data_IF_783840461676
#
_entry.id   IF_783840461676
#
_cell.length_a   1.000
_cell.length_b   1.000
_cell.length_c   1.000
_cell.angle_alpha   90.00
_cell.angle_beta   90.00
_cell.angle_gamma   90.00
#
_symmetry.space_group_name_H-M   'P 1'
#
loop_
_entity.id
_entity.type
_entity.pdbx_description
1 polymer ?
#
# COMPACT_ATOMS: atom_id res chain seq x y z
N UNK A 1 3.06 6.69 12.64
CA UNK A 1 2.42 5.44 11.77
C UNK A 1 0.75 6.48 10.77
N UNK A 2 0.84 5.87 9.73
CA UNK A 2 -0.66 6.91 9.41
C UNK A 2 -1.52 5.87 9.72
N UNK A 3 -2.59 6.64 10.36
CA UNK A 3 -4.10 5.92 10.86
C UNK A 3 -4.87 5.03 9.40
N UNK A 4 -5.37 3.70 10.44
CA UNK A 4 -6.12 2.71 9.66
C UNK A 4 -7.64 3.39 10.10
N UNK A 5 -8.13 2.65 9.14
CA UNK A 5 -9.75 3.14 8.65
C UNK A 5 -10.82 1.96 8.19
N UNK A 6 -11.31 1.16 8.74
CA UNK A 6 -12.14 -0.09 8.25
C UNK A 6 -13.33 0.13 7.85
N UNK A 7 -13.44 -0.29 6.79
CA UNK A 7 -15.40 0.32 6.54
C UNK A 7 -15.92 -1.30 6.81
N UNK A 8 -16.80 -1.31 7.64
CA UNK A 8 -17.83 -2.27 7.67
C UNK A 8 -19.18 -2.22 7.42
N UNK A 9 -19.76 -3.31 7.48
CA UNK A 9 -21.56 -3.32 6.71
C UNK A 9 -21.86 -4.08 6.56
N UNK A 10 -22.86 -4.16 6.14
CA UNK A 10 -23.52 -5.59 5.22
C UNK A 10 -23.44 -5.42 4.11
N UNK A 11 -23.19 -6.28 2.99
CA UNK A 11 -23.16 -6.54 1.33
C UNK A 11 -24.29 -5.18 1.11
N UNK A 12 -23.63 -4.87 0.02
CA UNK A 12 -24.58 -3.98 -1.13
C UNK A 12 -24.61 -2.38 -0.33
N UNK A 13 -23.91 -1.50 0.73
CA UNK A 13 -23.97 -0.66 1.82
C UNK A 13 -24.00 -0.07 0.36
N UNK A 14 -22.58 0.34 -0.45
CA UNK A 14 -21.37 0.56 -0.94
C UNK A 14 -19.92 0.67 -0.13
N UNK A 15 -19.41 0.10 0.37
CA UNK A 15 -18.20 0.26 0.88
C UNK A 15 -17.33 0.11 -0.02
N UNK A 16 -17.39 -0.86 -1.15
CA UNK A 16 -16.22 -0.89 -2.09
C UNK A 16 -16.58 0.63 -3.30
N UNK A 17 -18.11 1.45 -3.23
CA UNK A 17 -17.74 2.53 -3.42
C UNK A 17 -17.03 3.72 -3.04
N UNK A 18 -17.07 3.73 -1.40
CA UNK A 18 -16.46 4.68 -0.72
C UNK A 18 -15.08 4.29 -0.91
N UNK A 19 -14.74 2.76 -0.66
CA UNK A 19 -12.96 2.09 -0.92
C UNK A 19 -12.65 3.25 -2.30
N UNK A 20 -13.16 2.58 -3.20
CA UNK A 20 -12.64 3.37 -4.55
C UNK A 20 -12.17 4.90 -4.40
N UNK A 21 -13.24 5.85 -3.90
CA UNK A 21 -13.44 7.02 -3.83
C UNK A 21 -12.23 7.15 -2.77
N UNK A 22 -11.79 6.45 -2.03
CA UNK A 22 -11.05 7.35 -0.65
C UNK A 22 -9.56 7.09 -1.28
N UNK A 23 -9.36 5.92 -1.99
CA UNK A 23 -8.49 5.63 -2.23
C UNK A 23 -7.98 6.36 -4.07
N UNK A 24 -9.20 7.13 -4.48
CA UNK A 24 -8.98 7.71 -6.13
C UNK A 24 -8.44 6.57 -6.86
N UNK A 25 -9.05 5.65 -6.52
CA UNK A 25 -8.25 4.33 -7.81
C UNK A 25 -9.68 4.19 -8.51
N UNK A 26 -9.75 4.86 -9.61
CA UNK A 26 -10.70 4.21 -10.94
C UNK A 26 -10.33 2.89 -11.35
N UNK A 27 -9.42 2.42 -11.72
CA UNK A 27 -8.09 1.33 -11.40
C UNK A 27 -7.97 1.45 -10.06
N UNK A 28 -8.56 0.98 -9.25
CA UNK A 28 -8.01 -0.57 -8.15
C UNK A 28 -7.16 -1.19 -9.19
N UNK A 29 -6.07 -1.27 -9.18
CA UNK A 29 -5.36 -2.29 -9.78
C UNK A 29 -5.93 -3.73 -9.09
N UNK A 30 -7.60 -4.35 -9.72
CA UNK A 30 -7.31 -5.74 -9.92
C UNK A 30 -6.98 -5.71 -11.09
N UNK A 31 -5.45 -5.45 -10.67
CA UNK A 31 -4.74 -6.37 -12.12
C UNK A 31 -5.11 -7.55 -12.15
N UNK A 32 -5.80 -8.19 -12.99
CA UNK A 32 -6.10 -9.26 -13.66
C UNK A 32 -4.79 -10.29 -13.75
N UNK A 33 -4.26 -10.03 -12.70
CA UNK A 33 -3.12 -11.14 -11.76
C UNK A 33 -3.36 -12.10 -11.40
N UNK A 34 -3.24 -13.59 -12.16
CA UNK A 34 -3.81 -14.79 -11.90
C UNK A 34 -3.50 -14.71 -10.00
N UNK A 35 -4.48 -15.46 -9.54
CA UNK A 35 -4.40 -15.58 -7.88
C UNK A 35 -4.55 -14.35 -6.95
N UNK A 36 -4.93 -13.19 -7.01
CA UNK A 36 -5.67 -12.21 -6.61
C UNK A 36 -6.99 -12.67 -6.01
N UNK A 37 -7.17 -12.90 -4.63
CA UNK A 37 -8.66 -13.40 -4.48
C UNK A 37 -9.02 -12.11 -3.78
N UNK A 38 -10.46 -12.02 -4.45
CA UNK A 38 -11.54 -10.80 -4.66
C UNK A 38 -12.06 -10.63 -3.08
N UNK A 39 -11.20 -10.79 -2.09
CA UNK A 39 -12.35 -10.90 -1.47
C UNK A 39 -11.41 -9.68 -0.08
N UNK A 40 -10.78 -8.77 0.09
CA UNK A 40 -10.24 -7.71 0.46
C UNK A 40 -9.67 -6.48 -0.41
N UNK A 41 -9.67 -5.47 -0.15
CA UNK A 41 -9.31 -4.26 -0.78
C UNK A 41 -8.31 -3.16 0.59
N UNK A 42 -7.41 -3.56 0.14
CA UNK A 42 -6.74 -2.67 1.26
C UNK A 42 -5.89 -1.34 0.22
N UNK A 43 -6.21 -0.21 0.92
CA UNK A 43 -5.47 0.78 -0.52
C UNK A 43 -4.89 2.20 0.83
N UNK A 44 -4.09 3.25 -0.04
CA UNK A 44 -3.71 4.21 0.40
C UNK A 44 -4.81 4.87 0.31
N UNK A 45 -5.14 5.86 1.39
CA UNK A 45 -6.58 7.36 1.46
C UNK A 45 -5.58 8.20 0.60
N UNK A 46 -6.38 8.87 -0.60
CA UNK A 46 -5.83 10.22 -0.81
C UNK A 46 -7.34 11.53 -0.53
N UNK A 47 -7.94 11.03 -0.28
CA UNK A 47 -8.81 11.83 0.19
C UNK A 47 -8.72 12.97 1.08
N UNK A 48 -8.86 14.12 1.49
CA UNK A 48 -8.45 14.97 2.79
C UNK A 48 -7.10 15.42 2.48
N UNK A 49 -6.07 16.16 3.28
CA UNK A 49 -4.60 16.57 3.12
C UNK A 49 -3.85 15.58 4.15
N UNK A 50 -4.20 14.56 5.03
CA UNK A 50 -3.19 13.68 6.17
C UNK A 50 -3.65 12.31 5.20
N UNK A 51 -2.42 11.70 5.14
CA UNK A 51 -2.39 10.00 4.63
C UNK A 51 -3.09 9.21 5.06
N UNK A 52 -3.64 8.24 5.30
CA UNK A 52 -4.00 6.79 5.74
C UNK A 52 -4.25 5.84 4.92
N UNK A 53 -4.47 4.75 5.68
CA UNK A 53 -4.82 3.54 5.47
C UNK A 53 -6.28 2.97 5.60
N UNK A 54 -6.86 2.40 4.45
CA UNK A 54 -8.31 2.16 4.43
C UNK A 54 -8.55 0.28 4.21
N UNK A 55 -9.37 0.17 5.14
CA UNK A 55 -9.63 -1.04 5.18
C UNK A 55 -10.78 -1.70 4.32
N UNK A 56 -11.49 -2.17 2.69
CA UNK A 56 -12.54 -2.73 2.60
C UNK A 56 -12.67 -3.80 3.67
N UNK A 57 -13.30 -4.12 3.82
CA UNK A 57 -14.14 -5.87 4.68
C UNK A 57 -14.80 -6.73 4.06
N UNK A 58 -15.29 -6.10 3.04
CA UNK A 58 -16.13 -7.21 2.23
C UNK A 58 -17.67 -6.90 2.66
N UNK A 59 -19.02 -7.73 2.99
CA UNK A 59 -19.85 -7.78 3.14
C UNK A 59 -19.63 -8.91 4.33
N UNK A 60 -19.83 -8.34 5.62
CA UNK A 60 -19.42 -9.02 6.87
C UNK A 60 -21.11 -9.72 7.07
N UNK A 61 -20.88 -11.10 7.49
CA UNK A 61 -22.02 -11.83 7.84
C UNK A 61 -21.43 -12.36 9.07
N UNK A 62 -22.22 -11.83 10.25
CA UNK A 62 -21.12 -12.22 11.97
C UNK A 62 -21.80 -13.68 12.11
N UNK A 63 -22.77 -14.33 11.68
CA UNK A 63 -23.70 -15.60 11.98
C UNK A 63 -23.17 -17.09 11.20
N UNK A 64 -21.88 -16.81 10.75
CA UNK A 64 -21.89 -18.18 9.74
C UNK A 64 -20.84 -18.15 10.82
N UNK A 65 -21.41 -20.31 10.90
CA UNK A 65 -20.38 -20.53 11.86
C UNK A 65 -19.22 -21.71 10.79
N UNK A 66 -19.22 -21.44 9.49
CA UNK A 66 -18.64 -22.54 8.39
C UNK A 66 -18.83 -22.28 7.45
N UNK A 67 -17.23 -22.61 6.84
CA UNK A 67 -17.24 -22.76 5.47
C UNK A 67 -16.55 -20.80 5.40
N UNK A 68 -17.07 -20.23 3.86
CA UNK A 68 -16.43 -19.18 3.34
C UNK A 68 -16.32 -18.23 4.08
N UNK A 69 -17.99 -17.91 4.39
CA UNK A 69 -18.28 -17.15 5.12
C UNK A 69 -18.03 -16.94 6.70
N UNK A 70 -17.56 -17.82 7.59
CA UNK A 70 -16.69 -18.01 8.74
C UNK A 70 -15.21 -17.43 8.33
N UNK A 71 -14.39 -17.15 6.80
CA UNK A 71 -13.47 -17.24 7.00
C UNK A 71 -13.55 -15.37 7.04
N UNK A 72 -14.11 -15.55 6.33
CA UNK A 72 -14.95 -13.49 5.99
C UNK A 72 -15.43 -13.46 7.35
N UNK A 73 -15.71 -13.49 8.21
CA UNK A 73 -16.12 -13.07 9.62
C UNK A 73 -14.87 -12.90 10.51
N UNK A 74 -13.99 -14.01 10.03
CA UNK A 74 -12.84 -13.52 11.09
C UNK A 74 -12.00 -12.74 10.04
N UNK A 75 -12.04 -12.28 9.72
CA UNK A 75 -11.04 -11.74 8.64
C UNK A 75 -11.45 -10.13 9.15
N UNK A 76 -12.92 -9.81 8.98
CA UNK A 76 -13.07 -8.51 9.57
C UNK A 76 -13.13 -8.62 11.24
N UNK A 77 -13.13 -9.37 11.87
CA UNK A 77 -13.31 -9.35 13.43
C UNK A 77 -11.36 -9.08 13.50
N UNK A 78 -9.88 -9.42 12.64
CA UNK A 78 -9.52 -9.11 12.36
C UNK A 78 -8.48 -7.61 12.08
N UNK A 79 -9.70 -6.97 11.00
CA UNK A 79 -9.54 -5.73 10.45
C UNK A 79 -10.31 -4.97 11.78
N UNK A 80 -11.16 -4.92 11.74
CA UNK A 80 -11.80 -3.99 13.68
C UNK A 80 -10.47 -3.74 14.26
N UNK A 81 -10.27 -5.32 15.00
CA UNK A 81 -9.08 -4.62 15.71
C UNK A 81 -7.64 -4.27 15.54
N UNK A 82 -8.13 -4.27 14.21
CA UNK A 82 -6.38 -3.60 13.78
C UNK A 82 -6.74 -2.21 13.58
N UNK A 83 -8.04 -1.67 13.05
CA UNK A 83 -8.55 -0.29 12.69
C UNK A 83 -8.47 0.57 14.09
N UNK A 84 -7.88 1.99 13.70
CA UNK A 84 -7.76 3.23 14.48
C UNK A 84 -9.29 3.22 14.64
N UNK A 85 -9.80 4.17 13.40
CA UNK A 85 -11.69 3.79 13.30
C UNK A 85 -11.78 3.07 12.55
N UNK A 86 -13.60 2.72 12.85
CA UNK A 86 -14.13 1.57 12.22
C UNK A 86 -15.15 2.91 11.72
N UNK A 87 -15.74 2.81 10.20
CA UNK A 87 -16.58 3.28 9.64
C UNK A 87 -17.77 1.99 9.30
N UNK A 88 -18.91 2.54 10.43
CA UNK A 88 -19.55 1.41 9.97
C UNK A 88 -21.09 2.15 9.01
N UNK A 89 -20.69 1.59 7.69
CA UNK A 89 -21.62 1.89 6.90
C UNK A 89 -23.01 1.23 6.32
N UNK A 90 -24.21 1.76 6.78
CA UNK A 90 -25.55 1.49 6.63
C UNK A 90 -26.17 2.19 5.12
N UNK A 91 -27.44 1.89 4.49
CA UNK A 91 -27.88 1.87 3.29
C UNK A 91 -29.13 2.55 3.96
N UNK A 92 -28.79 3.94 3.62
CA UNK A 92 -30.08 5.38 3.94
C UNK A 92 -31.43 4.51 2.62
N UNK A 93 -31.37 3.97 2.05
CA UNK A 93 -32.43 3.80 1.14
C UNK A 93 -33.12 2.90 1.09
N UNK A 94 -32.25 1.57 1.57
CA UNK A 94 -33.03 0.29 2.31
C UNK A 94 -33.52 0.63 3.35
N UNK A 95 -32.91 1.50 4.26
CA UNK A 95 -33.50 1.80 5.73
C UNK A 95 -32.52 0.51 6.66
N UNK A 96 -32.89 0.92 8.21
CA UNK A 96 -32.05 0.15 8.77
C UNK A 96 -32.78 -1.87 9.31
N UNK A 97 -32.39 -2.46 9.04
CA UNK A 97 -32.02 -4.16 9.07
C UNK A 97 -32.02 -4.54 10.15
N UNK A 98 -32.27 -6.12 10.35
CA UNK A 98 -32.04 -7.12 11.72
C UNK A 98 -30.46 -7.49 11.66
N UNK A 99 -29.90 -7.33 10.61
CA UNK A 99 -28.51 -7.14 10.29
C UNK A 99 -27.69 -6.43 10.71
N UNK A 100 -28.39 -4.68 10.46
CA UNK A 100 -27.49 -4.27 11.28
C UNK A 100 -27.43 -3.69 12.28
N UNK A 101 -28.47 -4.29 13.36
CA UNK A 101 -27.93 -4.41 14.40
C UNK A 101 -27.15 -5.24 14.84
N UNK A 102 -27.10 -6.67 14.43
CA UNK A 102 -26.27 -7.96 14.60
C UNK A 102 -24.98 -7.05 14.29
N UNK A 103 -24.56 -6.13 13.41
CA UNK A 103 -23.07 -5.79 13.05
C UNK A 103 -23.01 -5.10 14.43
N UNK A 104 -23.70 -3.85 14.50
CA UNK A 104 -23.89 -2.97 16.07
C UNK A 104 -23.26 -3.42 17.26
N UNK A 105 -24.12 -4.68 17.52
CA UNK A 105 -23.73 -5.91 18.67
C UNK A 105 -22.09 -6.12 18.66
N UNK A 106 -21.61 -6.67 18.11
CA UNK A 106 -20.07 -6.79 17.66
C UNK A 106 -19.39 -6.04 17.23
N UNK A 107 -19.63 -4.76 16.95
CA UNK A 107 -18.55 -3.20 16.96
C UNK A 107 -19.14 -2.93 18.29
N UNK A 108 -19.51 -2.81 18.94
CA UNK A 108 -19.69 -2.48 20.44
C UNK A 108 -18.75 -3.19 21.39
N UNK A 109 -18.55 -4.79 21.28
CA UNK A 109 -18.19 -5.29 21.97
C UNK A 109 -16.36 -5.61 21.64
N UNK A 110 -15.97 -4.58 20.06
CA UNK A 110 -14.77 -4.65 19.75
C UNK A 110 -14.10 -3.57 20.95
N UNK A 111 -14.33 -2.47 21.16
CA UNK A 111 -13.93 -1.63 21.98
C UNK A 111 -13.08 -0.65 21.11
N UNK A 112 -13.53 -0.74 19.74
CA UNK A 112 -13.00 0.23 18.83
C UNK A 112 -13.80 1.44 18.76
N UNK A 113 -13.44 2.98 18.38
CA UNK A 113 -14.55 4.14 17.91
C UNK A 113 -14.96 3.32 16.45
N UNK A 114 -15.90 3.52 16.48
CA UNK A 114 -16.95 3.44 15.58
C UNK A 114 -17.63 4.56 15.11
N UNK A 115 -17.67 5.06 13.87
CA UNK A 115 -18.98 5.80 13.40
C UNK A 115 -19.61 5.34 12.42
N UNK A 116 -20.95 5.98 13.09
CA UNK A 116 -22.20 5.14 12.23
C UNK A 116 -22.40 6.24 11.04
N UNK A 117 -22.49 5.55 9.25
CA UNK A 117 -22.53 6.46 8.16
C UNK A 117 -23.77 5.90 7.60
N UNK A 118 -24.47 6.83 7.34
CA UNK A 118 -25.43 6.60 6.16
C UNK A 118 -25.23 6.67 4.65
N UNK A 119 -25.18 5.79 4.13
CA UNK A 119 -24.69 6.05 2.57
C UNK A 119 -26.24 5.82 1.55
N UNK A 120 -25.85 6.53 0.67
CA UNK A 120 -27.05 6.36 -0.70
C UNK A 120 -28.17 7.77 -0.17
N UNK A 121 -27.45 8.47 0.53
CA UNK A 121 -28.42 9.61 0.88
C UNK A 121 -28.58 11.00 -0.12
N UNK A 122 -28.06 10.68 -1.37
CA UNK A 122 -28.59 11.29 -2.35
C UNK A 122 -30.03 11.79 -3.06
N UNK A 123 -30.52 13.40 -3.01
CA UNK A 123 -31.81 13.12 -2.80
C UNK A 123 -32.62 13.18 -1.65
N UNK A 124 -32.52 12.92 -0.80
CA UNK A 124 -32.90 12.66 0.67
C UNK A 124 -32.62 13.85 1.68
N UNK A 125 -33.81 14.09 2.53
CA UNK A 125 -33.80 15.09 3.48
C UNK A 125 -33.07 14.65 5.01
N UNK A 126 -31.80 15.51 5.57
CA UNK A 126 -31.09 14.83 6.17
C UNK A 126 -32.16 14.06 7.81
N UNK A 127 -32.67 14.75 8.32
CA UNK A 127 -33.26 14.31 9.26
C UNK A 127 -34.91 13.36 9.32
N UNK A 128 -35.11 13.14 7.61
CA UNK A 128 -35.98 11.72 7.58
C UNK A 128 -34.94 10.68 7.04
N UNK A 129 -33.61 10.64 6.98
CA UNK A 129 -32.68 9.67 6.45
C UNK A 129 -32.24 9.16 7.87
N UNK A 130 -31.83 9.89 8.91
CA UNK A 130 -31.07 9.26 10.33
C UNK A 130 -32.21 9.40 11.13
N UNK A 131 -33.79 9.41 11.03
CA UNK A 131 -33.93 9.40 12.10
C UNK A 131 -33.99 7.91 12.74
N UNK A 132 -34.30 7.08 11.77
CA UNK A 132 -34.64 4.95 12.15
C UNK A 132 -32.82 4.49 12.84
N UNK A 133 -31.66 5.42 12.36
CA UNK A 133 -30.49 4.59 12.40
C UNK A 133 -29.73 5.36 13.89
N UNK A 134 -30.84 6.10 14.94
CA UNK A 134 -30.51 6.17 16.13
C UNK A 134 -30.82 5.24 17.15
N UNK A 135 -31.76 4.70 16.18
CA UNK A 135 -31.78 3.39 16.99
C UNK A 135 -30.79 2.15 17.65
N UNK A 136 -29.81 2.42 16.91
CA UNK A 136 -28.14 1.27 16.59
C UNK A 136 -27.57 2.09 17.86
N UNK A 137 -28.00 3.59 18.18
CA UNK A 137 -27.48 3.88 19.39
C UNK A 137 -25.70 3.85 19.24
N UNK A 138 -25.15 4.37 18.15
CA UNK A 138 -23.85 4.67 17.92
C UNK A 138 -23.47 5.93 17.96
N UNK A 139 -23.96 6.63 18.29
CA UNK A 139 -23.74 9.02 18.27
C UNK A 139 -24.64 9.10 16.72
N UNK A 140 -24.10 9.95 16.79
CA UNK A 140 -24.50 10.88 15.71
C UNK A 140 -24.31 10.69 14.10
N UNK A 141 -25.11 10.33 13.27
CA UNK A 141 -25.00 8.96 12.45
C UNK A 141 -24.20 10.64 11.13
N UNK A 142 -23.52 10.27 10.29
CA UNK A 142 -23.17 10.59 9.01
C UNK A 142 -23.45 10.48 7.99
N UNK A 143 -24.33 11.61 7.22
CA UNK A 143 -24.78 11.19 5.98
C UNK A 143 -24.14 11.79 4.62
N UNK A 144 -24.28 10.84 4.07
CA UNK A 144 -23.16 10.77 2.56
C UNK A 144 -23.55 9.61 1.18
N UNK A 145 -23.10 10.36 0.45
CA UNK A 145 -23.42 9.93 -0.60
C UNK A 145 -21.75 9.39 -1.44
N UNK A 146 -21.52 7.68 -1.40
CA UNK A 146 -20.33 7.61 -1.86
C UNK A 146 -20.17 7.98 -3.39
N UNK A 147 -21.57 7.42 -4.06
CA UNK A 147 -21.55 7.43 -5.79
C UNK A 147 -21.02 9.01 -6.29
N UNK A 148 -21.34 10.18 -5.19
CA UNK A 148 -21.23 10.86 -5.85
C UNK A 148 -20.55 12.15 -4.98
N UNK A 149 -19.65 11.94 -4.28
CA UNK A 149 -18.50 12.16 -2.84
C UNK A 149 -19.01 13.30 -1.99
N UNK A 150 -20.47 13.55 -2.24
CA UNK A 150 -21.10 14.44 -0.97
C UNK A 150 -21.05 13.93 0.62
N UNK A 151 -20.56 14.72 1.53
CA UNK A 151 -19.93 14.46 2.83
C UNK A 151 -18.68 13.70 3.49
N UNK A 152 -17.84 13.28 1.70
CA UNK A 152 -16.90 12.38 2.08
C UNK A 152 -15.68 12.95 2.40
N UNK A 153 -15.47 14.29 2.11
CA UNK A 153 -14.10 14.72 2.53
C UNK A 153 -14.77 14.92 4.29
N UNK A 154 -15.54 15.37 4.88
CA UNK A 154 -15.53 15.54 6.47
C UNK A 154 -15.90 14.08 6.85
N UNK A 155 -16.32 13.44 6.79
CA UNK A 155 -16.18 11.83 7.27
C UNK A 155 -14.76 11.72 7.42
N UNK A 156 -13.94 11.70 6.52
CA UNK A 156 -12.32 11.75 6.70
C UNK A 156 -11.98 12.16 7.15
N UNK A 157 -11.82 13.34 7.37
CA UNK A 157 -10.99 14.82 8.12
C UNK A 157 -11.44 14.04 9.63
N UNK A 158 -13.04 14.25 10.03
CA UNK A 158 -13.17 13.74 11.15
C UNK A 158 -13.04 12.12 11.92
N UNK A 159 -12.70 11.38 11.08
CA UNK A 159 -12.24 10.10 11.39
C UNK A 159 -11.07 10.05 11.73
N UNK A 160 -10.27 11.01 10.72
CA UNK A 160 -8.58 11.01 11.24
C UNK A 160 -8.27 11.73 12.46
N UNK A 161 -9.23 12.75 12.66
CA UNK A 161 -9.31 13.61 14.25
C UNK A 161 -9.38 12.83 15.06
N UNK A 162 -10.44 11.96 14.74
CA UNK A 162 -10.48 10.52 15.84
C UNK A 162 -9.56 9.79 15.67
N UNK A 163 -9.08 9.30 15.26
CA UNK A 163 -7.73 8.78 15.23
C UNK A 163 -6.69 9.25 15.69
N UNK A 164 -6.28 10.49 15.61
CA UNK A 164 -5.45 11.38 15.94
C UNK A 164 -5.85 11.08 17.63
N UNK A 165 -6.35 11.35 18.31
CA UNK A 165 -7.21 12.19 19.46
C UNK A 165 -6.95 10.97 20.48
N UNK A 166 -7.13 9.77 19.89
CA UNK A 166 -6.61 8.19 20.95
C UNK A 166 -5.03 7.80 20.48
N UNK A 167 -4.60 8.75 20.32
CA UNK A 167 -3.15 8.54 20.13
C UNK A 167 -2.25 9.44 21.38
N UNK A 168 -2.23 9.82 22.15
CA UNK A 168 -1.44 10.67 23.19
C UNK A 168 -0.07 10.90 22.82
N UNK A 169 0.12 11.87 22.29
CA UNK A 169 1.81 13.03 22.20
C UNK A 169 2.26 12.24 21.02
N UNK A 170 1.90 12.90 19.72
CA UNK A 170 2.41 12.70 18.38
C UNK A 170 2.48 14.29 18.54
N UNK A 171 2.42 14.85 19.19
CA UNK A 171 2.59 16.94 19.16
C UNK A 171 3.61 17.15 18.81
N UNK A 172 4.87 16.41 19.47
CA UNK A 172 5.85 16.95 19.09
C UNK A 172 6.58 15.86 17.89
N UNK A 173 6.44 15.78 17.17
CA UNK A 173 7.49 15.76 16.09
C UNK A 173 8.38 16.83 15.83
N UNK A 174 9.38 17.15 16.77
CA UNK A 174 10.88 17.73 16.91
C UNK A 174 11.15 16.59 15.42
N UNK A 175 11.73 17.56 14.45
CA UNK A 175 12.28 17.17 13.20
C UNK A 175 13.43 15.79 13.82
N UNK A 176 13.24 14.68 13.78
CA UNK A 176 14.06 13.91 13.89
C UNK A 176 15.10 13.45 13.25
N UNK A 177 16.23 13.82 13.55
CA UNK A 177 17.37 14.00 12.41
C UNK A 177 17.25 12.56 11.41
N UNK A 178 17.45 12.81 10.22
CA UNK A 178 17.30 11.23 9.29
C UNK A 178 18.24 10.62 9.25
N UNK A 179 17.46 9.67 9.83
CA UNK A 179 18.21 8.06 10.64
C UNK A 179 18.98 7.56 9.51
N UNK A 180 19.24 7.89 8.31
CA UNK A 180 19.15 6.79 7.18
C UNK A 180 18.62 6.52 6.14
N UNK A 181 18.80 5.59 5.89
CA UNK A 181 17.63 4.37 4.48
C UNK A 181 16.84 3.93 5.70
N UNK A 182 15.71 4.31 5.25
CA UNK A 182 14.28 3.55 6.17
C UNK A 182 13.89 1.75 5.27
N UNK A 183 14.32 1.32 6.30
CA UNK A 183 13.99 -0.43 4.98
C UNK A 183 13.27 -0.94 5.85
N UNK A 184 12.11 -1.70 5.07
CA UNK A 184 11.31 -2.40 5.48
C UNK A 184 11.52 -3.88 5.10
N UNK A 185 11.28 -5.28 5.82
CA UNK A 185 11.74 -6.38 5.58
C UNK A 185 10.39 -7.31 5.68
N UNK A 186 9.36 -7.56 4.16
CA UNK A 186 8.23 -8.06 4.14
C UNK A 186 8.15 -9.27 3.74
N UNK A 187 7.30 -10.29 4.03
CA UNK A 187 7.23 -11.18 3.65
C UNK A 187 6.55 -12.58 4.30
N UNK A 188 5.91 -13.67 3.64
CA UNK A 188 5.69 -14.69 4.79
C UNK A 188 6.00 -14.71 5.93
N UNK A 189 5.15 -15.72 7.26
CA UNK A 189 5.88 -16.18 8.09
C UNK A 189 6.42 -17.01 7.46
N UNK A 190 7.78 -17.38 8.78
CA UNK A 190 8.69 -18.40 8.65
C UNK A 190 9.85 -18.34 7.23
N UNK A 191 9.45 -17.50 6.58
CA UNK A 191 10.61 -16.93 5.26
C UNK A 191 12.09 -16.63 6.01
N UNK A 192 11.95 -16.71 7.06
CA UNK A 192 13.64 -16.15 7.36
C UNK A 192 13.86 -14.29 7.95
N UNK A 193 12.65 -13.67 7.85
CA UNK A 193 12.62 -11.96 8.14
C UNK A 193 13.15 -12.08 9.72
N UNK A 194 12.84 -12.74 10.54
CA UNK A 194 14.09 -12.33 11.76
C UNK A 194 15.52 -12.89 11.84
N UNK A 195 15.77 -14.00 10.93
CA UNK A 195 17.10 -14.09 10.79
C UNK A 195 17.70 -13.05 10.24
N UNK A 196 17.16 -12.87 8.98
CA UNK A 196 17.69 -11.46 7.97
C UNK A 196 18.07 -10.23 9.20
N UNK A 197 17.12 -9.96 9.85
CA UNK A 197 17.33 -8.58 11.05
C UNK A 197 18.39 -8.86 11.54
N UNK A 198 18.47 -10.08 12.31
CA UNK A 198 19.42 -10.39 13.07
C UNK A 198 21.10 -10.03 12.62
N UNK A 199 20.61 -11.15 11.22
CA UNK A 199 22.17 -11.36 10.95
C UNK A 199 22.50 -10.15 10.48
N UNK A 200 21.43 -8.70 9.84
CA UNK A 200 21.72 -7.65 9.59
C UNK A 200 22.36 -6.55 10.70
N UNK A 201 21.89 -6.48 12.31
CA UNK A 201 22.02 -6.45 13.36
C UNK A 201 23.16 -6.71 14.15
N UNK A 202 23.25 -8.04 13.71
CA UNK A 202 24.34 -8.57 14.36
C UNK A 202 26.06 -8.97 14.24
N UNK A 203 26.05 -8.47 12.84
CA UNK A 203 27.67 -7.90 12.53
C UNK A 203 28.08 -6.70 12.29
N UNK A 204 27.14 -5.92 13.39
CA UNK A 204 27.65 -4.31 13.26
C UNK A 204 26.63 -3.95 14.55
N UNK A 205 27.29 -2.55 14.79
CA UNK A 205 27.25 -2.21 15.92
C UNK A 205 26.00 -1.39 15.84
N UNK A 206 25.39 -1.76 17.18
CA UNK A 206 23.67 -1.32 17.28
C UNK A 206 23.99 0.06 17.82
N UNK A 207 23.66 1.10 17.94
CA UNK A 207 23.68 2.55 17.96
C UNK A 207 22.30 2.36 19.19
N UNK A 208 22.77 1.49 20.34
CA UNK A 208 21.16 0.99 21.10
C UNK A 208 21.10 2.75 21.56
N UNK A 209 19.63 3.32 21.75
CA UNK A 209 19.32 4.53 21.91
C UNK A 209 18.22 3.61 22.94
N UNK A 210 18.64 3.55 24.32
CA UNK A 210 17.51 3.10 25.45
C UNK A 210 16.02 4.36 25.08
N UNK A 211 15.35 4.32 24.51
CA UNK A 211 13.69 4.79 25.06
C UNK A 211 12.44 4.21 25.29
N UNK A 212 12.26 4.30 26.79
CA UNK A 212 11.39 3.58 27.51
C UNK A 212 10.27 4.24 26.92
N UNK A 213 8.96 3.39 26.49
CA UNK A 213 7.67 3.24 26.49
C UNK A 213 7.03 3.71 25.20
N UNK A 214 6.80 2.96 24.35
CA UNK A 214 5.60 2.99 23.21
C UNK A 214 5.47 1.42 22.85
N UNK A 215 4.13 1.13 23.22
CA UNK A 215 3.62 -0.66 23.31
C UNK A 215 2.75 -1.08 21.54
N UNK A 216 2.96 0.61 21.50
CA UNK A 216 2.06 0.57 19.59
C UNK A 216 2.64 0.54 18.60
N UNK A 217 3.96 1.56 18.70
CA UNK A 217 4.72 2.24 17.27
C UNK A 217 5.28 1.40 16.62
N UNK A 218 5.67 1.58 15.49
CA UNK A 218 6.98 0.53 14.75
C UNK A 218 7.28 1.06 15.66
N UNK A 219 9.15 -0.09 16.09
CA UNK A 219 10.03 -0.13 16.57
C UNK A 219 11.41 0.00 15.70
N UNK A 220 12.12 1.36 15.17
CA UNK A 220 12.68 1.93 14.28
C UNK A 220 14.28 1.41 14.80
N UNK A 221 14.64 0.39 14.37
CA UNK A 221 16.25 0.10 14.54
C UNK A 221 17.30 0.77 13.94
N UNK A 222 17.81 1.63 14.47
CA UNK A 222 19.28 2.55 14.06
C UNK A 222 20.20 1.27 13.74
N UNK A 223 20.46 1.10 12.37
CA UNK A 223 22.19 0.49 12.44
C UNK A 223 23.59 1.32 11.45
N UNK A 224 24.68 0.62 11.25
CA UNK A 224 25.51 1.59 10.64
C UNK A 224 26.06 0.34 9.50
N UNK A 225 26.26 0.17 8.28
CA UNK A 225 26.97 -0.84 7.81
C UNK A 225 27.61 0.16 6.42
N UNK A 226 29.23 -0.72 6.62
CA UNK A 226 29.97 0.19 5.75
C UNK A 226 30.13 1.96 5.17
N UNK A 227 29.65 1.97 6.41
CA UNK A 227 30.33 3.52 6.88
C UNK A 227 28.45 4.28 6.47
N UNK A 228 27.42 3.75 6.33
CA UNK A 228 26.34 3.65 5.75
C UNK A 228 25.02 3.78 7.26
N UNK A 229 24.19 4.88 7.30
CA UNK A 229 23.28 4.73 8.41
C UNK A 229 22.14 4.02 7.58
N UNK A 230 21.46 2.78 8.49
CA UNK A 230 20.26 2.79 7.89
C UNK A 230 19.23 2.64 9.57
N UNK A 231 17.96 2.37 8.78
CA UNK A 231 17.20 2.25 9.64
C UNK A 231 16.26 0.68 9.24
N UNK A 232 15.60 0.40 10.22
CA UNK A 232 15.15 -1.56 10.02
C UNK A 232 13.80 -0.83 10.70
N UNK A 233 12.21 -0.98 10.07
CA UNK A 233 11.40 -0.50 10.62
C UNK A 233 10.61 -1.32 10.69
N UNK A 234 9.78 -1.59 11.54
CA UNK A 234 9.10 -2.56 12.16
C UNK A 234 9.77 -4.04 12.83
N UNK A 235 10.40 -4.06 13.88
CA UNK A 235 11.52 -5.21 14.20
C UNK A 235 10.70 -5.57 15.49
N UNK A 236 9.40 -5.32 15.59
CA UNK A 236 8.66 -5.46 17.37
C UNK A 236 8.06 -7.33 16.95
N UNK A 237 7.81 -7.60 16.16
CA UNK A 237 7.82 -8.89 15.70
C UNK A 237 9.56 -10.22 16.32
N UNK A 238 10.16 -9.16 16.36
CA UNK A 238 11.74 -9.50 16.58
C UNK A 238 12.35 -9.73 18.09
N UNK A 239 11.77 -8.39 18.41
CA UNK A 239 12.57 -8.75 20.35
C UNK A 239 11.95 -9.16 21.13
N UNK A 240 10.87 -9.57 21.11
CA UNK A 240 9.89 -10.16 21.73
C UNK A 240 10.36 -12.18 21.91
N UNK A 241 11.50 -12.24 21.28
CA UNK A 241 11.68 -14.22 21.86
C UNK A 241 13.02 -13.93 22.73
N UNK A 242 12.85 -12.86 23.53
CA UNK A 242 14.08 -12.66 24.78
C UNK A 242 13.50 -13.87 25.82
N UNK A 243 12.19 -13.61 26.31
CA UNK A 243 11.33 -14.83 27.11
C UNK A 243 10.14 -15.20 26.56
N UNK A 244 10.05 -16.87 26.33
CA UNK A 244 8.19 -17.09 26.59
C UNK A 244 7.92 -17.47 25.34
N UNK A 245 7.54 -18.50 25.05
CA UNK A 245 6.72 -19.22 24.11
C UNK A 245 6.46 -18.52 22.48
N UNK A 246 5.95 -19.86 21.57
CA UNK A 246 5.50 -19.76 20.50
C UNK A 246 4.84 -19.05 19.94
N UNK A 247 4.50 -17.77 20.15
CA UNK A 247 3.31 -17.20 20.02
C UNK A 247 3.21 -17.30 18.61
N UNK A 248 2.28 -18.28 18.29
CA UNK A 248 1.93 -18.27 16.92
C UNK A 248 2.61 -16.83 15.67
N UNK A 249 3.16 -16.45 15.16
CA UNK A 249 3.33 -14.98 14.05
C UNK A 249 2.08 -14.83 13.64
N UNK A 250 1.25 -13.49 14.55
CA UNK A 250 0.24 -13.76 13.26
C UNK A 250 0.37 -12.44 12.08
N UNK A 251 0.26 -13.26 10.60
CA UNK A 251 0.95 -12.37 9.67
C UNK A 251 -0.37 -11.03 10.12
N UNK A 252 -0.19 -9.99 10.31
CA UNK A 252 -0.93 -8.81 9.92
C UNK A 252 -0.84 -8.29 8.62
N UNK A 253 -1.52 -8.10 7.78
CA UNK A 253 -1.39 -6.89 6.35
C UNK A 253 -1.20 -5.75 6.87
N UNK A 254 -2.04 -4.74 8.19
CA UNK A 254 -2.51 -3.82 8.17
C UNK A 254 -0.74 -3.08 8.16
N UNK A 255 0.04 -3.91 9.50
CA UNK A 255 1.47 -3.97 10.12
C UNK A 255 2.35 -3.92 8.77
N UNK A 256 2.16 -5.09 7.93
CA UNK A 256 3.32 -5.37 6.49
C UNK A 256 2.67 -3.35 5.70
N UNK A 257 1.42 -3.54 5.77
CA UNK A 257 1.52 -2.57 4.47
C UNK A 257 1.70 -0.87 5.40
N UNK A 258 1.80 -0.37 6.51
CA UNK A 258 2.42 0.61 7.43
C UNK A 258 3.63 0.53 6.93
N UNK A 259 4.76 -0.53 7.55
CA UNK A 259 5.87 -0.85 7.61
C UNK A 259 6.34 -0.46 6.09
N UNK A 260 6.00 -0.80 5.00
CA UNK A 260 5.80 -0.60 3.33
C UNK A 260 5.77 1.05 3.41
N UNK A 261 4.65 1.53 4.03
CA UNK A 261 4.08 3.06 3.59
C UNK A 261 5.39 3.73 4.45
N UNK A 262 6.14 3.33 5.08
CA UNK A 262 7.17 4.26 6.35
C UNK A 262 8.75 4.14 5.55
N UNK A 263 8.82 3.06 4.58
CA UNK A 263 10.20 2.67 4.46
C UNK A 263 10.23 3.48 3.16
N UNK A 264 11.50 3.67 3.16
CA UNK A 264 12.44 4.47 1.54
C UNK A 264 12.63 3.45 0.78
N UNK A 265 13.02 1.82 1.25
CA UNK A 265 13.50 1.04 0.24
C UNK A 265 12.78 -0.56 1.01
N UNK A 266 12.20 -1.71 0.31
CA UNK A 266 11.53 -2.73 0.59
C UNK A 266 12.19 -3.55 0.37
N UNK A 267 12.50 -4.93 1.16
CA UNK A 267 13.18 -6.03 0.95
C UNK A 267 11.85 -7.16 1.27
N UNK A 268 11.74 -7.67 -0.21
CA UNK A 268 10.76 -8.90 -0.70
C UNK A 268 11.39 -9.79 -0.09
N UNK A 269 11.24 -11.12 1.00
CA UNK A 269 11.74 -11.98 1.06
C UNK A 269 10.71 -12.99 1.09
N UNK A 270 11.49 -13.65 0.00
CA UNK A 270 10.80 -15.00 -0.40
C UNK A 270 11.75 -16.17 0.18
N UNK A 271 10.74 -17.18 0.15
CA UNK A 271 11.48 -18.72 0.67
C UNK A 271 11.73 -19.55 -0.53
N UNK A 272 13.52 -20.20 -0.76
CA UNK A 272 13.71 -21.15 -1.76
C UNK A 272 12.99 -22.17 -1.51
N UNK A 273 12.67 -22.62 -0.59
CA UNK A 273 12.03 -23.98 -0.24
C UNK A 273 10.64 -24.47 -0.50
N UNK A 274 9.76 -23.39 -0.98
CA UNK A 274 8.77 -23.00 -1.00
C UNK A 274 8.41 -22.22 -2.36
N UNK A 275 7.13 -22.89 -2.91
CA UNK A 275 6.67 -22.55 -3.84
C UNK A 275 6.34 -20.78 -3.81
N UNK A 276 6.35 -20.07 -4.66
CA UNK A 276 6.04 -18.80 -4.94
C UNK A 276 4.37 -18.92 -4.41
N UNK A 277 3.69 -18.52 -3.63
CA UNK A 277 2.34 -18.26 -3.37
C UNK A 277 1.52 -16.97 -3.79
N UNK A 278 0.06 -17.09 -3.60
CA UNK A 278 -0.49 -16.25 -3.90
C UNK A 278 -0.19 -14.72 -2.72
N UNK A 279 -0.13 -15.35 -1.84
CA UNK A 279 -0.13 -14.22 -0.47
C UNK A 279 1.55 -13.44 -1.02
N UNK A 280 2.60 -14.13 -1.47
CA UNK A 280 3.92 -13.48 -2.32
C UNK A 280 3.30 -12.53 -3.15
N UNK A 281 2.66 -12.61 -3.99
CA UNK A 281 2.40 -12.45 -5.02
C UNK A 281 1.30 -10.59 -4.29
N UNK A 282 0.67 -11.06 -3.41
CA UNK A 282 -0.11 -10.32 -3.16
C UNK A 282 0.61 -8.75 -2.04
N UNK A 283 1.82 -9.12 -1.25
CA UNK A 283 2.73 -8.58 -1.11
C UNK A 283 3.59 -7.87 -1.81
N UNK A 284 4.18 -8.34 -2.72
CA UNK A 284 4.65 -7.77 -4.28
C UNK A 284 3.54 -6.91 -4.79
N UNK A 285 2.71 -6.89 -4.56
CA UNK A 285 1.36 -5.83 -5.61
C UNK A 285 1.29 -4.52 -4.41
N UNK A 286 0.68 -4.70 -3.13
CA UNK A 286 1.28 -3.56 -2.65
C UNK A 286 2.53 -3.25 -2.51
N UNK A 287 3.77 -3.60 -2.59
CA UNK A 287 5.00 -3.02 -2.78
C UNK A 287 4.99 -2.01 -3.63
N UNK A 288 4.06 -2.39 -4.90
CA UNK A 288 4.33 -1.69 -6.24
C UNK A 288 3.41 -0.54 -5.81
N UNK A 289 2.05 -0.79 -5.58
CA UNK A 289 1.15 0.12 -5.50
C UNK A 289 1.44 1.08 -4.65
N UNK A 290 2.41 0.94 -3.36
CA UNK A 290 2.69 1.78 -2.23
C UNK A 290 3.96 3.00 -3.11
N UNK A 291 4.73 2.34 -4.17
CA UNK A 291 5.59 2.99 -5.14
C UNK A 291 6.82 2.98 -4.26
N UNK A 292 7.22 2.22 -3.29
CA UNK A 292 8.57 2.48 -2.67
C UNK A 292 9.53 1.49 -3.60
N UNK A 293 11.14 1.78 -3.49
CA UNK A 293 12.03 1.00 -3.81
C UNK A 293 11.92 -0.29 -3.71
N UNK A 294 12.04 -1.31 -4.14
CA UNK A 294 12.28 -2.61 -4.00
C UNK A 294 13.40 -3.51 -4.45
N UNK A 295 13.83 -4.33 -3.55
CA UNK A 295 14.49 -5.56 -3.27
C UNK A 295 14.09 -7.01 -3.52
N UNK A 296 14.60 -7.93 -4.23
CA UNK A 296 14.09 -9.12 -3.83
C UNK A 296 14.89 -9.95 -3.48
N UNK A 297 14.78 -10.80 -2.04
CA UNK A 297 15.85 -11.55 -1.74
C UNK A 297 15.48 -12.61 -1.45
N UNK A 298 15.46 -14.05 -2.21
CA UNK A 298 15.06 -15.45 -2.28
C UNK A 298 16.10 -16.06 -1.06
N UNK A 299 15.77 -16.43 -0.06
CA UNK A 299 16.68 -17.05 1.45
C UNK A 299 15.87 -18.55 1.29
N UNK A 300 17.18 -18.90 2.27
CA UNK A 300 17.57 -20.38 2.16
C UNK A 300 17.88 -21.03 0.89
N UNK A 301 18.92 -20.36 0.69
CA UNK A 301 19.60 -20.60 -0.75
C UNK A 301 20.38 -21.88 -0.32
N UNK A 302 21.18 -22.00 0.59
CA UNK A 302 22.01 -22.85 0.63
C UNK A 302 21.43 -24.00 0.80
N UNK A 303 20.33 -24.50 1.26
CA UNK A 303 20.43 -25.95 0.88
C UNK A 303 19.67 -26.54 0.25
N UNK A 304 19.92 -26.29 -1.08
CA UNK A 304 18.88 -26.47 -2.28
C UNK A 304 20.07 -26.72 -3.61
N UNK A 305 19.52 -28.07 -4.29
CA UNK A 305 20.54 -28.68 -5.43
C UNK A 305 20.21 -27.73 -6.55
N UNK A 306 21.15 -27.92 -7.52
CA UNK A 306 21.54 -26.92 -9.24
C UNK A 306 19.89 -26.71 -9.33
N UNK A 307 19.55 -28.20 -9.80
CA UNK A 307 18.29 -28.49 -10.28
C UNK A 307 17.12 -27.56 -10.24
N UNK A 308 17.07 -27.33 -8.75
CA UNK A 308 15.84 -26.66 -7.91
C UNK A 308 16.42 -25.02 -8.20
N UNK A 309 17.91 -24.79 -7.80
CA UNK A 309 17.45 -23.35 -7.96
C UNK A 309 17.23 -22.78 -9.77
N UNK A 310 17.45 -23.74 -10.79
CA UNK A 310 16.95 -23.28 -11.74
C UNK A 310 15.77 -23.46 -12.12
N UNK A 311 15.16 -24.21 -11.45
CA UNK A 311 13.52 -24.27 -11.26
C UNK A 311 12.95 -23.05 -10.82
N UNK A 312 13.57 -22.69 -9.10
CA UNK A 312 12.89 -21.55 -8.84
C UNK A 312 13.16 -20.37 -9.71
N UNK A 313 14.27 -20.11 -10.30
CA UNK A 313 14.90 -18.94 -10.82
C UNK A 313 13.53 -18.34 -12.00
N UNK A 314 13.37 -19.43 -12.66
CA UNK A 314 11.87 -19.98 -13.47
C UNK A 314 11.16 -19.20 -13.24
N UNK A 315 10.47 -20.02 -11.73
CA UNK A 315 9.28 -19.61 -11.14
C UNK A 315 8.77 -18.13 -10.81
N UNK A 316 10.22 -17.71 -10.52
CA UNK A 316 10.50 -16.46 -10.09
C UNK A 316 9.94 -15.43 -11.08
N UNK A 317 10.73 -15.70 -12.47
CA UNK A 317 10.14 -14.75 -13.62
C UNK A 317 9.10 -14.75 -14.19
N UNK A 318 8.62 -16.19 -14.06
CA UNK A 318 7.32 -16.75 -14.71
C UNK A 318 6.27 -15.36 -13.69
N UNK A 319 6.35 -15.76 -12.38
CA UNK A 319 4.87 -15.32 -11.18
C UNK A 319 4.93 -14.01 -10.71
N UNK A 320 6.35 -13.26 -11.16
CA UNK A 320 6.80 -11.58 -10.42
C UNK A 320 7.40 -11.18 -11.78
N UNK A 321 7.18 -11.45 -12.58
CA UNK A 321 7.92 -10.66 -13.91
C UNK A 321 7.62 -9.10 -13.91
N UNK A 322 6.35 -8.58 -13.22
CA UNK A 322 5.79 -7.51 -13.57
C UNK A 322 7.01 -6.84 -12.15
N UNK A 323 7.56 -7.27 -11.29
CA UNK A 323 8.84 -6.53 -10.76
C UNK A 323 10.16 -6.88 -11.34
N UNK A 324 10.10 -7.31 -12.63
CA UNK A 324 11.38 -7.10 -13.68
C UNK A 324 12.31 -5.90 -13.14
N UNK A 325 11.67 -4.88 -12.88
CA UNK A 325 12.52 -3.33 -12.74
C UNK A 325 13.45 -3.72 -11.02
N UNK A 326 13.03 -4.60 -10.32
CA UNK A 326 13.72 -4.68 -9.10
C UNK A 326 14.81 -5.89 -9.22
N UNK A 327 16.44 -5.65 -8.78
CA UNK A 327 17.48 -6.80 -8.59
C UNK A 327 16.79 -7.79 -7.78
N UNK A 328 17.15 -9.38 -8.00
CA UNK A 328 16.84 -10.31 -7.29
C UNK A 328 18.01 -10.92 -6.70
N UNK A 329 18.39 -11.15 -5.56
CA UNK A 329 19.17 -11.81 -4.99
C UNK A 329 18.87 -12.75 -3.89
N UNK A 330 20.09 -13.94 -4.66
CA UNK A 330 19.99 -15.46 -3.42
C UNK A 330 20.72 -15.35 -2.58
N UNK A 331 20.15 -15.49 -1.06
CA UNK A 331 21.29 -15.17 -0.23
C UNK A 331 20.59 -16.22 1.24
N UNK A 332 21.16 -16.91 1.62
CA UNK A 332 21.28 -17.36 3.16
C UNK A 332 21.45 -16.39 4.41
N UNK A 333 20.34 -16.12 5.21
CA UNK A 333 20.23 -15.18 6.09
C UNK A 333 20.82 -15.81 7.38
N UNK A 334 20.80 -17.13 7.39
CA UNK A 334 21.14 -17.81 8.52
C UNK A 334 22.76 -17.87 8.12
N UNK A 335 23.46 -17.96 7.28
CA UNK A 335 24.75 -18.32 6.73
C UNK A 335 25.96 -17.22 6.45
N UNK A 336 25.16 -15.95 6.65
CA UNK A 336 25.68 -14.56 6.10
C UNK A 336 26.03 -14.33 4.83
N UNK A 337 25.26 -15.70 3.47
CA UNK A 337 26.13 -15.46 2.53
C UNK A 337 24.61 -14.07 1.59
N UNK A 338 25.75 -13.74 0.77
CA UNK A 338 24.74 -12.43 -0.31
C UNK A 338 24.17 -11.15 -0.06
N UNK A 339 24.30 -11.22 1.58
CA UNK A 339 24.26 -10.23 2.22
C UNK A 339 24.91 -8.60 2.11
N UNK A 340 26.13 -8.75 1.64
CA UNK A 340 26.84 -7.31 0.96
C UNK A 340 26.30 -6.77 -0.07
N UNK A 341 25.88 -7.95 -1.49
CA UNK A 341 24.80 -7.27 -2.57
C UNK A 341 23.99 -6.73 -2.32
N UNK A 342 23.10 -7.96 -1.75
CA UNK A 342 21.71 -7.26 -1.23
C UNK A 342 21.73 -5.88 -0.83
N UNK A 343 22.76 -5.51 0.18
CA UNK A 343 22.44 -4.08 0.63
C UNK A 343 23.05 -3.12 -0.22
N UNK A 344 23.99 -3.64 -1.01
CA UNK A 344 24.12 -2.51 -2.31
C UNK A 344 23.07 -2.17 -3.36
N UNK A 345 22.34 -3.37 -3.68
CA UNK A 345 21.09 -2.89 -4.12
C UNK A 345 19.88 -1.88 -3.46
N UNK A 346 20.01 -2.46 -1.91
CA UNK A 346 19.37 -1.20 -1.11
C UNK A 346 20.01 0.00 -1.55
N UNK A 347 21.22 -0.01 -1.53
CA UNK A 347 21.38 1.58 -2.05
C UNK A 347 21.23 2.11 -2.87
N UNK A 348 21.24 1.48 -4.10
CA UNK A 348 21.00 1.59 -5.74
C UNK A 348 19.39 1.99 -5.99
N UNK A 349 18.65 1.00 -5.23
CA UNK A 349 17.51 1.51 -5.37
C UNK A 349 17.09 2.73 -4.86
N UNK A 350 17.62 3.25 -3.70
CA UNK A 350 17.09 4.37 -2.99
C UNK A 350 17.80 5.67 -3.46
N UNK A 351 18.99 5.22 -4.13
CA UNK A 351 19.50 6.66 -5.24
C UNK A 351 18.66 6.21 -6.34
N UNK A 352 18.04 5.31 -7.06
CA UNK A 352 17.13 5.35 -8.02
C UNK A 352 15.58 6.24 -8.30
N UNK A 353 15.28 5.55 -6.57
CA UNK A 353 13.93 6.03 -6.40
C UNK A 353 14.05 7.90 -5.66
N UNK A 354 15.28 8.53 -5.49
CA UNK A 354 15.30 9.84 -4.60
C UNK A 354 16.33 10.68 -5.92
N UNK A 355 16.76 10.04 -7.18
CA UNK A 355 16.81 10.71 -7.70
C UNK A 355 16.46 11.76 -8.75
N UNK A 356 17.27 13.11 -9.04
CA UNK A 356 16.85 14.36 -9.72
C UNK A 356 16.95 14.05 -10.58
N UNK A 357 15.68 14.12 -11.68
CA UNK A 357 15.67 13.99 -13.03
C UNK A 357 15.45 15.71 -14.05
N UNK A 358 16.67 16.11 -14.39
CA UNK A 358 16.26 17.42 -14.93
C UNK A 358 15.30 17.16 -16.26
N UNK A 359 14.34 18.25 -16.38
CA UNK A 359 13.66 18.53 -17.18
C UNK A 359 14.26 18.58 -18.37
N UNK A 360 15.17 19.11 -18.68
CA UNK A 360 15.82 19.12 -20.64
C UNK A 360 15.97 17.67 -20.59
N UNK A 361 16.84 16.74 -19.81
CA UNK A 361 17.07 15.16 -19.98
C UNK A 361 16.17 14.37 -20.37
N UNK A 362 14.70 14.86 -19.37
CA UNK A 362 13.80 13.85 -19.22
C UNK A 362 12.48 14.16 -20.79
N UNK A 363 12.57 15.81 -21.15
CA UNK A 363 12.20 15.77 -22.31
C UNK A 363 12.85 15.56 -23.55
N UNK A 364 14.37 15.18 -23.58
CA UNK A 364 15.22 14.62 -24.59
C UNK A 364 15.04 13.41 -24.64
N UNK A 365 14.95 12.67 -23.68
CA UNK A 365 14.42 10.81 -23.60
C UNK A 365 13.28 11.08 -23.94
N UNK A 366 11.76 11.95 -23.61
CA UNK A 366 10.51 11.66 -23.94
C UNK A 366 10.72 11.58 -25.97
N UNK A 367 11.26 12.46 -26.60
CA UNK A 367 11.65 12.59 -27.95
C UNK A 367 12.02 11.75 -28.93
N UNK A 368 13.02 11.43 -28.17
CA UNK A 368 13.87 9.88 -28.88
C UNK A 368 12.85 8.50 -27.98
N UNK A 369 12.10 8.64 -27.11
CA UNK A 369 11.11 7.63 -27.24
C UNK A 369 10.14 8.14 -28.26
N UNK A 370 9.53 9.18 -28.89
CA UNK A 370 8.45 9.15 -29.71
C UNK A 370 9.11 8.85 -31.23
N UNK A 371 10.43 8.98 -31.50
CA UNK A 371 11.03 9.07 -32.31
C UNK A 371 11.22 7.48 -32.81
N UNK A 372 11.33 6.59 -31.75
CA UNK A 372 11.03 5.24 -31.70
C UNK A 372 10.16 4.63 -32.09
N UNK A 373 9.28 4.81 -31.76
CA UNK A 373 7.69 4.39 -31.55
C UNK A 373 6.66 5.17 -31.30
N UNK A 374 5.91 5.72 -32.68
CA UNK A 374 4.52 6.81 -32.13
C UNK A 374 3.90 6.34 -31.16
N UNK A 375 3.08 7.12 -30.70
CA UNK A 375 1.80 6.61 -30.16
C UNK A 375 0.69 6.19 -31.44
N UNK A 376 -0.24 5.65 -30.88
CA UNK A 376 -1.22 4.92 -32.21
C UNK A 376 -2.10 6.37 -32.22
N UNK A 377 -2.73 6.26 -33.14
CA UNK A 377 -3.96 7.85 -33.34
C UNK A 377 -5.08 7.01 -32.88
N UNK A 378 -5.84 7.96 -32.55
CA UNK A 378 -7.42 7.51 -31.94
C UNK A 378 -7.89 8.13 -33.23
N UNK A 379 -9.10 7.28 -33.98
CA UNK A 379 -9.13 7.84 -35.44
C UNK A 379 -8.43 8.84 -36.05
N UNK A 380 -8.40 10.47 -36.47
CA UNK A 380 -8.01 11.18 -36.73
C UNK A 380 -7.09 12.03 -35.82
N UNK A 381 -7.19 11.86 -34.45
CA UNK A 381 -6.24 12.50 -34.15
C UNK A 381 -5.46 12.11 -33.30
N UNK A 382 -3.89 12.38 -33.45
CA UNK A 382 -2.51 11.60 -32.77
C UNK A 382 -2.06 12.47 -31.68
N UNK A 383 -1.83 11.83 -30.63
CA UNK A 383 -1.33 12.60 -29.30
C UNK A 383 -0.07 12.84 -29.64
N UNK A 384 0.12 14.41 -29.31
CA UNK A 384 1.36 14.95 -29.33
C UNK A 384 1.68 15.28 -27.48
N UNK A 385 3.00 14.43 -27.69
CA UNK A 385 3.81 15.11 -26.09
C UNK A 385 5.06 16.15 -26.47
N UNK A 386 4.86 16.90 -25.48
CA UNK A 386 5.96 18.06 -25.90
C UNK A 386 7.02 18.19 -25.24
N UNK A 387 6.84 18.23 -23.19
CA UNK A 387 8.28 18.29 -22.73
C UNK A 387 7.69 17.09 -21.56
N UNK A 388 8.37 16.88 -20.90
CA UNK A 388 8.06 16.18 -19.46
C UNK A 388 9.17 16.40 -18.01
N UNK A 389 8.62 16.50 -17.03
CA UNK A 389 9.13 16.94 -16.03
C UNK A 389 9.23 15.90 -14.86
N UNK A 390 10.33 16.07 -13.85
CA UNK A 390 9.48 15.16 -12.73
C UNK A 390 8.32 16.12 -11.79
N UNK A 391 7.87 15.28 -11.39
CA UNK A 391 6.43 15.73 -10.38
C UNK A 391 6.88 15.38 -9.01
N UNK A 392 7.35 14.15 -8.89
CA UNK A 392 7.69 13.35 -7.68
C UNK A 392 8.80 12.20 -7.38
N UNK A 393 9.57 12.26 -6.35
CA UNK A 393 10.41 11.08 -5.90
C UNK A 393 9.70 10.16 -5.19
N UNK A 394 10.50 8.79 -4.92
CA UNK A 394 10.01 7.89 -4.28
C UNK A 394 8.21 7.29 -4.12
N UNK A 395 8.03 7.13 -5.66
CA UNK A 395 8.77 6.61 -6.22
C UNK A 395 8.95 8.43 -7.66
N UNK A 396 9.77 8.04 -8.29
CA UNK A 396 9.86 8.60 -9.52
C UNK A 396 8.69 8.98 -10.55
N UNK A 397 8.32 10.07 -10.33
CA UNK A 397 7.02 10.74 -11.46
C UNK A 397 7.14 11.32 -12.15
N UNK A 398 7.26 11.27 -13.19
CA UNK A 398 7.49 12.03 -14.40
C UNK A 398 5.99 12.49 -15.17
N UNK A 399 5.48 13.62 -15.61
CA UNK A 399 4.47 14.33 -15.92
C UNK A 399 4.78 14.41 -17.19
N UNK A 400 4.36 14.43 -18.06
CA UNK A 400 4.04 14.44 -19.79
C UNK A 400 3.07 15.42 -19.77
N UNK A 401 2.89 16.73 -20.84
CA UNK A 401 2.68 17.53 -21.18
C UNK A 401 2.68 17.63 -22.74
N UNK A 402 0.97 17.65 -22.94
CA UNK A 402 0.64 17.19 -24.22
C UNK A 402 -0.82 17.48 -24.94
N UNK A 403 -0.70 17.57 -25.85
CA UNK A 403 -2.40 17.79 -26.67
C UNK A 403 -2.92 16.00 -27.04
N UNK A 404 -4.24 15.60 -26.46
CA UNK A 404 -4.50 14.82 -27.07
C UNK A 404 -4.30 13.16 -26.22
N UNK A 405 -3.87 13.59 -25.11
CA UNK A 405 -3.04 12.32 -24.41
C UNK A 405 -3.92 11.24 -23.65
N UNK A 406 -5.28 12.05 -23.73
CA UNK A 406 -6.53 10.74 -23.28
C UNK A 406 -6.69 9.53 -24.40
N UNK A 407 -5.34 9.29 -25.49
CA UNK A 407 -5.46 8.44 -26.33
C UNK A 407 -4.49 7.79 -25.97
N UNK A 408 -3.77 7.68 -25.37
CA UNK A 408 -2.40 7.00 -25.23
C UNK A 408 -3.15 6.07 -24.06
N UNK A 409 -2.88 4.77 -24.52
CA UNK A 409 -3.68 3.36 -23.79
C UNK A 409 -2.12 3.14 -22.65
N UNK A 410 -2.25 2.02 -21.93
CA UNK A 410 -1.51 1.32 -20.72
C UNK A 410 -0.22 1.08 -21.67
N UNK A 411 -0.33 0.17 -22.78
CA UNK A 411 0.86 -0.51 -23.66
C UNK A 411 1.85 0.37 -23.67
N UNK A 412 1.05 1.87 -24.12
CA UNK A 412 2.08 2.95 -24.46
C UNK A 412 2.68 3.51 -23.02
N UNK A 413 2.11 3.53 -22.33
CA UNK A 413 2.40 3.95 -20.94
C UNK A 413 3.63 3.03 -20.73
N UNK A 414 3.55 1.75 -20.56
CA UNK A 414 4.47 0.78 -20.05
C UNK A 414 5.88 1.48 -20.90
N UNK A 415 5.57 0.87 -22.20
CA UNK A 415 6.58 1.45 -23.06
C UNK A 415 7.41 2.57 -22.85
N UNK A 416 6.98 3.89 -22.48
CA UNK A 416 7.65 5.23 -22.26
C UNK A 416 8.13 4.76 -20.82
N UNK A 417 7.42 3.91 -19.73
CA UNK A 417 8.61 3.87 -19.02
C UNK A 417 9.61 2.91 -18.43
N UNK A 418 9.81 1.85 -19.50
CA UNK A 418 10.58 1.10 -19.73
C UNK A 418 11.64 1.77 -20.17
N UNK A 419 11.38 2.94 -21.48
CA UNK A 419 12.71 3.63 -22.24
C UNK A 419 13.07 4.67 -21.22
N UNK A 420 12.15 5.41 -20.20
CA UNK A 420 12.47 6.38 -18.79
C UNK A 420 13.75 5.80 -18.09
N UNK A 421 13.09 4.05 -17.43
CA UNK A 421 13.74 3.24 -16.87
C UNK A 421 15.86 3.17 -17.52
N UNK A 422 15.54 2.70 -18.56
CA UNK A 422 16.62 2.31 -19.35
C UNK A 422 17.65 3.56 -19.46
N UNK A 423 16.48 4.50 -20.00
CA UNK A 423 17.49 6.03 -20.19
C UNK A 423 18.41 6.23 -18.65
N UNK A 424 17.40 6.26 -17.47
CA UNK A 424 17.82 7.28 -16.26
C UNK A 424 18.47 5.99 -15.65
N UNK A 425 18.41 4.48 -16.00
CA UNK A 425 19.15 3.43 -14.64
C UNK A 425 18.32 3.44 -13.97
N UNK A 426 16.94 3.75 -13.82
CA UNK A 426 16.03 3.92 -12.09
C UNK A 426 16.04 1.74 -12.18
N UNK A 427 16.69 1.84 -11.72
CA UNK A 427 16.48 -0.19 -10.86
C UNK A 427 16.30 -0.08 -9.83
N UNK A 428 14.78 -0.87 -9.45
CA UNK A 428 15.32 -0.94 -8.14
C UNK A 428 13.69 -0.12 -7.37
N UNK A 429 13.11 0.70 -8.66
CA UNK A 429 12.16 1.57 -7.95
C UNK A 429 11.10 1.85 -9.01
N UNK A 430 9.73 1.58 -8.86
CA UNK A 430 8.94 1.65 -9.79
C UNK A 430 8.67 3.12 -10.29
N UNK A 431 8.08 3.43 -11.41
CA UNK A 431 8.21 4.54 -11.90
C UNK A 431 6.62 4.71 -12.36
N UNK A 432 6.62 6.01 -12.39
CA UNK A 432 5.19 6.42 -12.55
C UNK A 432 4.92 7.53 -13.64
N UNK A 433 3.99 7.46 -14.81
CA UNK A 433 3.87 8.47 -16.27
C UNK A 433 2.04 9.18 -15.16
N UNK A 434 2.61 10.56 -15.12
CA UNK A 434 1.47 11.17 -15.53
C UNK A 434 1.43 12.00 -16.37
N UNK A 435 0.33 11.52 -17.36
CA UNK A 435 -0.02 12.74 -18.45
C UNK A 435 -1.06 13.78 -18.27
N UNK A 436 -0.92 14.89 -18.86
CA UNK A 436 -1.03 16.04 -18.11
C UNK A 436 -1.88 17.11 -19.39
N UNK A 437 -3.19 16.84 -19.89
CA UNK A 437 -3.20 18.05 -21.05
C UNK A 437 -3.21 19.72 -20.71
N UNK A 438 -2.73 20.36 -21.74
CA UNK A 438 -2.70 21.81 -21.44
C UNK A 438 -4.61 22.14 -21.71
N UNK A 439 -5.02 23.17 -20.77
CA UNK A 439 -5.89 23.74 -20.85
C UNK A 439 -6.38 24.35 -22.76
N UNK A 440 -7.29 23.57 -23.42
CA UNK A 440 -7.34 23.89 -24.63
C UNK A 440 -7.61 25.71 -24.41
N UNK A 441 -6.97 26.84 -24.66
CA UNK A 441 -7.73 28.01 -25.21
C UNK A 441 -9.01 28.81 -25.39
N UNK A 442 -8.89 27.65 -26.45
CA UNK A 442 -9.64 27.94 -27.53
C UNK A 442 -11.26 27.08 -27.57
N UNK A 443 -11.25 26.23 -26.37
CA UNK A 443 -12.14 25.43 -25.84
C UNK A 443 -13.59 25.84 -25.93
N UNK A 444 -14.72 26.02 -26.55
CA UNK A 444 -15.59 27.10 -27.11
C UNK A 444 -16.47 26.14 -26.16
N UNK A 445 -16.77 26.63 -24.58
CA UNK A 445 -17.70 26.20 -23.87
C UNK A 445 -19.25 26.63 -24.36
N UNK A 446 -19.63 24.98 -25.07
CA UNK A 446 -20.92 24.66 -24.91
C UNK A 446 -21.70 25.16 -23.86
N UNK A 447 -22.43 26.39 -23.75
CA UNK A 447 -23.80 26.36 -23.01
C UNK A 447 -24.57 25.24 -22.99
#
# INVERSE_FOLDING_TARGET
MKPVIALVGRPNVGKSTLFNRLTRSRDALVADLPGLTRDRHYGEGRVGERPFLVIDTGGFEPVAKEGIMFQMALQTKQAVAEADVVVFIVDGRQGLTPHDKTITDFLRKSGRKVMLVVNKAEGMKYTSVVAEFYELGMGDPYVISAAHGDGVTDLVEEALNEAFAQRPDDAEELEKPERGIKIAIVGRPNVGKSTLVNTLIGEQRVIAFDMPGTTRDSIEVPFERDGKNYTLIDTAGIRRRGKVFEAIEKFSVVKTLQSISEAHVVILLLDAQQDISEQDAHIAGFILESGRALVVAVNKWDGLQSDQRDEIKIDIDRKLDFLSFAKTHFISALNSTGIGPLMKSVDGAYAAATADLSTPRLTRALIEAVEKQEPRRKGSIRPKMRYAHQGGQNPPIIVIHGNALDAIGEPYKRYLEKHFRDTFNLVGTPLRIELRMGKNPFARTTK
#
